data_IF_877819181683
#
_entry.id   IF_877819181683
#
_cell.length_a   1.000
_cell.length_b   1.000
_cell.length_c   1.000
_cell.angle_alpha   90.00
_cell.angle_beta   90.00
_cell.angle_gamma   90.00
#
_symmetry.space_group_name_H-M   'P 1'
#
loop_
_entity.id
_entity.type
_entity.pdbx_description
1 polymer ?
#
# COMPACT_ATOMS: atom_id res chain seq x y z
N UNK A 1 -12.29 -11.01 1.05
CA UNK A 1 -13.53 -10.41 0.27
C UNK A 1 -14.61 -10.94 1.29
N UNK A 2 -13.90 -10.83 2.71
CA UNK A 2 -15.14 -10.32 3.67
C UNK A 2 -15.30 -9.20 4.18
N UNK A 3 -14.70 -8.00 3.51
CA UNK A 3 -15.10 -6.84 3.95
C UNK A 3 -15.51 -6.51 2.80
N UNK A 4 -15.70 -6.97 1.77
CA UNK A 4 -16.18 -6.37 0.30
C UNK A 4 -18.28 -6.74 0.44
N UNK A 5 -18.04 -8.29 0.85
CA UNK A 5 -19.57 -8.30 0.93
C UNK A 5 -20.52 -8.16 2.35
N UNK A 6 -19.61 -7.96 3.32
CA UNK A 6 -20.27 -6.96 4.28
C UNK A 6 -20.67 -5.48 4.25
N UNK A 7 -19.93 -4.66 3.52
CA UNK A 7 -20.05 -3.37 2.87
C UNK A 7 -21.78 -3.39 2.48
N UNK A 8 -22.46 -2.42 3.40
CA UNK A 8 -23.65 -2.27 2.26
C UNK A 8 -23.58 -0.64 1.28
N UNK A 9 -24.35 -1.41 0.59
CA UNK A 9 -24.23 -0.17 -0.65
C UNK A 9 -22.78 -0.35 -1.05
N UNK A 10 -21.78 -1.63 -1.52
CA UNK A 10 -20.54 -1.33 -2.22
C UNK A 10 -20.85 -1.31 -3.56
N UNK A 11 -21.94 -2.30 -3.75
CA UNK A 11 -22.24 -2.46 -5.09
C UNK A 11 -21.20 -2.93 -6.13
N UNK A 12 -20.42 -2.11 -6.89
CA UNK A 12 -19.24 -2.80 -7.79
C UNK A 12 -18.42 -1.69 -7.87
N UNK A 13 -17.21 -1.72 -6.91
CA UNK A 13 -15.61 -0.66 -6.65
C UNK A 13 -14.61 -1.83 -7.19
N UNK A 14 -13.41 -1.40 -7.83
CA UNK A 14 -11.98 -1.64 -8.20
C UNK A 14 -11.49 -1.78 -6.88
N UNK A 15 -10.33 -2.18 -6.71
CA UNK A 15 -9.40 -1.36 -5.26
C UNK A 15 -8.34 -2.81 -5.21
N UNK A 16 -7.14 -1.78 -4.94
CA UNK A 16 -5.76 -2.28 -4.92
C UNK A 16 -5.67 -3.30 -3.44
N UNK A 17 -5.54 -4.42 -3.48
CA UNK A 17 -5.28 -4.96 -2.33
C UNK A 17 -3.94 -5.73 -2.12
N UNK A 18 -3.29 -4.64 -1.83
CA UNK A 18 -1.50 -4.43 -1.40
C UNK A 18 -1.93 -4.08 -0.06
N UNK A 19 -0.16 -4.52 0.72
CA UNK A 19 0.08 -3.88 2.07
C UNK A 19 0.43 -1.92 2.04
N UNK A 20 -0.10 -1.65 3.48
CA UNK A 20 0.58 -0.36 3.47
C UNK A 20 1.70 -0.28 3.35
N UNK A 21 2.82 -0.77 3.41
CA UNK A 21 4.07 -0.72 3.44
C UNK A 21 4.57 -1.21 1.96
N UNK A 22 5.97 -0.37 1.85
CA UNK A 22 6.55 -1.02 0.34
C UNK A 22 7.35 -2.24 0.64
N UNK A 23 7.16 -3.05 -0.54
CA UNK A 23 8.30 -3.94 0.17
C UNK A 23 9.56 -4.47 -0.35
N UNK A 24 10.26 -3.15 -0.02
CA UNK A 24 11.73 -2.75 -0.45
C UNK A 24 12.40 -2.42 0.78
N UNK A 25 13.56 -2.55 1.65
CA UNK A 25 13.85 -1.93 2.90
C UNK A 25 14.34 0.07 2.37
N UNK A 26 14.87 0.10 1.42
CA UNK A 26 14.49 1.26 1.22
C UNK A 26 13.15 2.37 1.13
N UNK A 27 13.23 3.39 1.50
CA UNK A 27 12.03 4.06 1.90
C UNK A 27 11.48 4.76 -0.05
N UNK A 28 10.08 4.77 -0.10
CA UNK A 28 9.29 5.05 -1.15
C UNK A 28 10.17 5.81 -2.08
N UNK A 29 10.33 7.46 -1.23
CA UNK A 29 10.39 8.30 -2.60
C UNK A 29 12.12 7.88 -2.87
N UNK A 30 12.87 7.17 -2.24
CA UNK A 30 14.09 6.90 -2.60
C UNK A 30 13.92 5.81 -3.83
N UNK A 31 13.10 4.79 -3.36
CA UNK A 31 13.03 3.60 -4.42
C UNK A 31 12.45 3.83 -6.15
N UNK A 32 11.18 5.01 -5.96
CA UNK A 32 10.85 5.45 -6.90
C UNK A 32 12.15 6.63 -7.95
N UNK A 33 12.81 7.29 -7.56
CA UNK A 33 14.23 7.57 -7.99
C UNK A 33 14.98 7.10 -8.36
N UNK A 34 15.40 5.94 -8.23
CA UNK A 34 16.15 5.05 -8.47
C UNK A 34 15.64 4.30 -9.89
N UNK A 35 14.49 3.59 -9.40
CA UNK A 35 13.50 2.55 -10.67
C UNK A 35 12.53 3.42 -11.56
N UNK A 36 12.06 4.21 -11.16
CA UNK A 36 11.01 5.35 -11.74
C UNK A 36 11.10 7.23 -11.88
N UNK A 37 12.90 7.33 -12.19
CA UNK A 37 12.77 8.80 -11.97
C UNK A 37 11.21 9.80 -12.97
N UNK A 38 10.96 9.45 -13.71
CA UNK A 38 10.17 10.61 -14.79
C UNK A 38 8.83 9.90 -14.31
N UNK A 39 8.70 9.38 -13.19
CA UNK A 39 7.14 9.41 -12.89
C UNK A 39 6.55 9.89 -11.82
N UNK A 40 5.77 11.34 -12.35
CA UNK A 40 5.84 12.08 -11.17
C UNK A 40 5.01 11.71 -9.85
N UNK A 41 4.85 12.00 -8.73
CA UNK A 41 4.28 11.87 -7.04
C UNK A 41 3.17 13.01 -7.57
N UNK A 42 1.97 12.66 -7.18
CA UNK A 42 0.86 13.31 -7.59
C UNK A 42 0.18 13.28 -5.93
N UNK A 43 0.85 13.40 -4.81
CA UNK A 43 0.94 13.73 -3.70
C UNK A 43 2.09 13.27 -2.88
N UNK A 44 1.93 13.70 -1.57
CA UNK A 44 2.96 13.03 -0.96
C UNK A 44 2.34 11.98 -0.30
N UNK A 45 3.63 11.04 -0.12
CA UNK A 45 3.16 9.71 0.19
C UNK A 45 4.31 9.48 1.56
N UNK A 46 4.05 8.63 2.39
CA UNK A 46 4.83 8.12 3.81
C UNK A 46 5.85 7.56 3.23
N UNK A 47 7.00 7.19 4.51
CA UNK A 47 8.62 7.22 4.18
C UNK A 47 8.36 5.61 3.44
N UNK A 48 7.61 5.04 4.13
CA UNK A 48 7.79 3.60 3.84
C UNK A 48 6.06 2.69 2.58
N UNK A 49 5.46 3.76 2.32
CA UNK A 49 4.12 3.95 1.89
C UNK A 49 4.34 3.17 0.55
N UNK A 50 3.68 2.14 0.42
CA UNK A 50 3.43 1.13 -1.17
C UNK A 50 3.79 2.19 -2.08
N UNK A 51 4.33 2.00 -3.31
CA UNK A 51 4.40 2.42 -4.32
C UNK A 51 2.83 2.44 -5.16
N UNK A 52 1.89 1.76 -5.09
CA UNK A 52 0.94 0.83 -5.24
C UNK A 52 -0.18 1.26 -4.48
N UNK A 53 -0.90 2.42 -4.57
CA UNK A 53 -1.73 2.32 -3.70
C UNK A 53 -2.89 2.25 -3.08
N UNK A 54 -2.63 1.18 -2.10
CA UNK A 54 -4.21 0.83 -1.24
C UNK A 54 -5.21 1.78 -0.95
N UNK A 55 -4.90 3.47 -0.81
CA UNK A 55 -5.17 3.95 0.15
C UNK A 55 -7.44 4.04 0.03
N UNK A 56 -7.48 3.85 -1.41
CA UNK A 56 -9.20 3.61 -1.54
C UNK A 56 -9.73 2.35 -1.15
N UNK A 57 -8.85 1.21 -0.76
CA UNK A 57 -9.53 -0.12 0.11
C UNK A 57 -9.49 -0.10 1.68
N UNK A 58 -8.31 0.97 2.26
CA UNK A 58 -8.73 1.48 3.49
C UNK A 58 -9.50 1.96 3.68
N UNK A 59 -9.74 3.49 3.13
CA UNK A 59 -10.72 4.37 3.38
C UNK A 59 -12.57 3.95 3.26
N UNK A 60 -12.58 2.80 2.05
CA UNK A 60 -13.37 2.75 1.88
C UNK A 60 -14.01 1.70 2.85
N UNK A 61 -13.14 0.39 2.71
CA UNK A 61 -13.47 -1.09 3.51
C UNK A 61 -13.28 -1.25 4.53
N UNK A 62 -11.92 -0.37 5.39
CA UNK A 62 -11.48 -0.38 6.45
C UNK A 62 -10.35 -1.21 6.39
N UNK A 63 -10.26 -1.93 5.30
CA UNK A 63 -8.69 -2.88 4.83
C UNK A 63 -7.37 -2.39 5.73
N UNK A 64 -7.42 -3.60 6.59
CA UNK A 64 -5.22 -3.66 6.76
C UNK A 64 -4.73 -4.76 6.80
N UNK A 65 -3.90 -5.13 5.96
CA UNK A 65 -3.02 -5.98 5.99
C UNK A 65 -2.98 -6.72 7.54
N UNK A 66 -3.02 -7.82 7.18
CA UNK A 66 -2.74 -8.74 8.66
C UNK A 66 -0.63 -9.33 8.55
N UNK A 67 -0.34 -9.37 7.71
CA UNK A 67 1.03 -9.68 7.56
C UNK A 67 1.99 -8.37 6.94
N UNK A 68 2.73 -7.97 7.66
CA UNK A 68 3.93 -6.54 7.22
C UNK A 68 4.80 -7.91 6.82
N UNK A 69 5.73 -7.69 6.25
CA UNK A 69 6.53 -8.50 6.06
C UNK A 69 7.56 -8.19 7.09
N UNK A 70 7.91 -6.91 7.32
CA UNK A 70 9.05 -6.41 8.63
C UNK A 70 8.67 -6.96 9.82
N UNK A 71 7.66 -7.45 10.25
CA UNK A 71 7.24 -8.21 11.66
C UNK A 71 7.75 -9.70 11.31
N UNK A 72 8.41 -10.03 10.33
CA UNK A 72 8.68 -11.74 10.75
C UNK A 72 10.08 -11.41 9.72
N UNK A 73 10.95 -10.29 9.29
CA UNK A 73 12.35 -10.43 8.53
C UNK A 73 12.54 -9.09 8.55
N UNK A 74 14.24 -9.22 10.05
CA UNK A 74 15.08 -8.67 10.49
C UNK A 74 15.67 -8.30 9.32
N UNK A 75 15.73 -6.85 9.96
CA UNK A 75 17.01 -5.98 8.60
C UNK A 75 18.41 -6.43 9.19
N UNK A 76 18.96 -7.47 8.56
CA UNK A 76 20.51 -7.46 8.72
C UNK A 76 21.20 -6.34 8.20
N UNK A 77 22.32 -5.75 8.86
CA UNK A 77 23.58 -5.05 8.65
C UNK A 77 24.26 -5.43 8.03
#
# INVERSE_FOLDING_TARGET
VKLCVENDGLGFAVFNAANDTVSANTPSRELARQFYPDVPFTRDVGEFEGLPSNRKIREVLGFKEEHDWRRYVGLND
#
